data_IF_990668672830
#
_entry.id   IF_990668672830
#
_cell.length_a   1.000
_cell.length_b   1.000
_cell.length_c   1.000
_cell.angle_alpha   90.00
_cell.angle_beta   90.00
_cell.angle_gamma   90.00
#
_symmetry.space_group_name_H-M   'P 1'
#
loop_
_entity.id
_entity.type
_entity.pdbx_description
1 polymer ?
#
# COMPACT_ATOMS: atom_id res chain seq x y z
N UNK A 1 -82.60 -8.88 47.07
CA UNK A 1 -80.74 -9.15 46.36
C UNK A 1 -79.85 -9.38 46.95
N UNK A 2 -79.01 -10.46 47.30
CA UNK A 2 -78.31 -11.28 48.52
C UNK A 2 -77.13 -10.34 48.41
N UNK A 3 -77.03 -9.68 49.25
CA UNK A 3 -75.96 -8.71 49.69
C UNK A 3 -74.30 -9.84 49.44
N UNK A 4 -74.04 -10.68 49.93
CA UNK A 4 -72.87 -11.93 49.69
C UNK A 4 -72.74 -12.24 48.59
N UNK A 5 -73.88 -11.73 47.41
CA UNK A 5 -73.06 -12.31 45.87
C UNK A 5 -72.62 -10.72 45.63
N UNK A 6 -73.30 -9.76 46.05
CA UNK A 6 -72.59 -8.71 45.48
C UNK A 6 -70.70 -8.32 46.19
N UNK A 7 -70.90 -8.62 47.48
CA UNK A 7 -69.72 -8.52 47.93
C UNK A 7 -68.44 -9.74 47.40
N UNK A 8 -69.39 -10.95 47.30
CA UNK A 8 -67.88 -11.60 46.39
C UNK A 8 -67.53 -11.34 45.22
N UNK A 9 -68.45 -10.23 44.45
CA UNK A 9 -68.13 -9.48 43.19
C UNK A 9 -67.05 -8.85 43.00
N UNK A 10 -67.08 -7.87 44.17
CA UNK A 10 -66.23 -7.15 44.38
C UNK A 10 -64.90 -7.56 44.61
N UNK A 11 -65.08 -8.12 45.24
CA UNK A 11 -63.81 -9.03 45.58
C UNK A 11 -62.90 -9.85 44.66
N UNK A 12 -63.65 -10.27 43.75
CA UNK A 12 -63.05 -11.09 42.39
C UNK A 12 -62.33 -9.84 41.68
N UNK A 13 -63.62 -8.74 41.42
CA UNK A 13 -62.72 -7.42 40.44
C UNK A 13 -61.99 -7.13 41.42
N UNK A 14 -61.60 -7.05 42.61
CA UNK A 14 -60.77 -6.37 42.82
C UNK A 14 -59.15 -7.19 42.93
N UNK A 15 -59.38 -8.30 42.89
CA UNK A 15 -58.34 -9.35 42.36
C UNK A 15 -58.17 -9.48 41.36
N UNK A 16 -58.86 -9.32 40.06
CA UNK A 16 -58.54 -9.22 39.27
C UNK A 16 -57.60 -7.43 38.47
N UNK A 17 -58.43 -6.94 39.07
CA UNK A 17 -57.48 -5.78 39.03
C UNK A 17 -55.63 -5.46 39.27
N UNK A 18 -55.97 -5.97 40.63
CA UNK A 18 -54.64 -6.67 41.23
C UNK A 18 -53.54 -7.50 40.40
N UNK A 19 -54.45 -8.26 39.61
CA UNK A 19 -53.58 -9.12 38.61
C UNK A 19 -53.29 -8.48 37.41
N UNK A 20 -54.11 -7.55 36.73
CA UNK A 20 -53.63 -6.81 35.66
C UNK A 20 -52.76 -5.78 35.95
N UNK A 21 -52.57 -4.89 37.25
CA UNK A 21 -51.81 -4.27 37.76
C UNK A 21 -50.51 -4.90 37.86
N UNK A 22 -50.48 -5.99 38.66
CA UNK A 22 -49.03 -7.02 38.34
C UNK A 22 -48.55 -7.13 37.31
N UNK A 23 -49.12 -7.45 36.13
CA UNK A 23 -48.90 -8.05 34.89
C UNK A 23 -48.22 -6.42 34.33
N UNK A 24 -49.06 -5.56 34.08
CA UNK A 24 -48.71 -4.44 33.71
C UNK A 24 -47.40 -4.24 34.42
N UNK A 25 -46.68 -4.03 35.41
CA UNK A 25 -45.32 -4.00 35.97
C UNK A 25 -44.43 -4.54 35.65
N UNK A 26 -45.04 -6.13 35.63
CA UNK A 26 -44.11 -7.25 34.59
C UNK A 26 -43.81 -6.89 33.32
N UNK A 27 -44.70 -6.28 32.66
CA UNK A 27 -44.71 -6.21 31.16
C UNK A 27 -43.63 -4.43 31.07
N UNK A 28 -43.79 -3.62 31.88
CA UNK A 28 -42.90 -2.28 31.83
C UNK A 28 -41.59 -2.69 32.52
N UNK A 29 -41.24 -3.90 33.23
CA UNK A 29 -39.71 -4.16 33.65
C UNK A 29 -39.43 -5.15 32.61
N UNK A 30 -39.73 -5.95 31.60
CA UNK A 30 -39.54 -6.32 30.92
C UNK A 30 -39.35 -5.77 30.11
N UNK A 31 -40.02 -4.46 29.56
CA UNK A 31 -39.58 -4.29 28.24
C UNK A 31 -38.64 -2.99 28.47
N UNK A 32 -38.28 -2.35 29.98
CA UNK A 32 -36.78 -1.83 30.37
C UNK A 32 -35.78 -2.32 30.12
N UNK A 33 -36.12 -3.94 30.45
CA UNK A 33 -34.71 -4.59 30.38
C UNK A 33 -34.34 -4.83 29.00
N UNK A 34 -35.56 -5.06 27.96
CA UNK A 34 -35.37 -5.56 26.31
C UNK A 34 -34.66 -4.61 26.19
N UNK A 35 -35.12 -2.78 26.15
CA UNK A 35 -34.17 -1.32 25.92
C UNK A 35 -32.96 -1.63 25.91
N UNK A 36 -32.46 -1.89 27.44
CA UNK A 36 -31.24 -1.47 27.95
C UNK A 36 -30.33 -2.81 27.28
N UNK A 37 -31.13 -3.84 27.05
CA UNK A 37 -30.22 -5.20 26.34
C UNK A 37 -30.03 -4.41 24.37
N UNK A 38 -31.08 -4.16 24.40
CA UNK A 38 -30.70 -3.13 22.74
C UNK A 38 -29.76 -1.97 23.02
N UNK A 39 -29.38 -1.29 23.91
CA UNK A 39 -28.33 -0.17 23.98
C UNK A 39 -27.21 -0.84 24.16
N UNK A 40 -27.52 -2.01 25.15
CA UNK A 40 -26.35 -2.51 25.27
C UNK A 40 -25.55 -3.21 23.87
N UNK A 41 -25.99 -3.94 23.17
CA UNK A 41 -25.99 -4.38 21.71
C UNK A 41 -25.30 -3.76 20.72
N UNK A 42 -26.21 -2.57 21.21
CA UNK A 42 -26.23 -1.01 19.56
C UNK A 42 -24.21 -0.61 20.26
N UNK A 43 -24.05 -0.33 21.37
CA UNK A 43 -22.72 0.00 22.05
C UNK A 43 -21.43 -1.22 21.85
N UNK A 44 -21.49 -2.58 21.90
CA UNK A 44 -20.84 -3.49 21.46
C UNK A 44 -20.76 -3.54 19.90
N UNK A 45 -21.71 -3.35 19.19
CA UNK A 45 -21.52 -3.70 17.83
C UNK A 45 -20.83 -2.91 16.85
N UNK A 46 -20.91 -1.20 17.94
CA UNK A 46 -20.01 0.34 17.25
C UNK A 46 -18.56 -0.16 17.97
N UNK A 47 -18.74 -0.39 18.87
CA UNK A 47 -17.16 -0.99 19.63
C UNK A 47 -16.29 -2.28 18.84
N UNK A 48 -17.16 -2.88 18.44
CA UNK A 48 -16.62 -4.42 17.69
C UNK A 48 -16.24 -3.44 16.14
N UNK A 49 -17.15 -2.42 15.39
CA UNK A 49 -16.96 -1.86 14.43
C UNK A 49 -15.91 -1.12 14.35
N UNK A 50 -15.06 -0.30 15.16
CA UNK A 50 -14.18 0.59 15.70
C UNK A 50 -13.04 -0.37 15.84
N UNK A 51 -13.24 -1.48 16.71
CA UNK A 51 -11.68 -2.58 16.72
C UNK A 51 -11.52 -3.33 15.38
N UNK A 52 -12.76 -3.83 14.44
CA UNK A 52 -11.98 -4.01 13.12
C UNK A 52 -11.39 -3.24 12.04
N UNK A 53 -12.09 -1.19 12.08
CA UNK A 53 -11.47 -0.90 11.44
C UNK A 53 -9.70 -0.66 11.82
N UNK A 54 -9.82 -0.55 12.95
CA UNK A 54 -8.34 -0.61 14.11
C UNK A 54 -7.39 -1.32 13.80
N UNK A 55 -8.01 -2.97 13.60
CA UNK A 55 -7.39 -4.42 12.93
C UNK A 55 -7.03 -3.69 11.37
N UNK A 56 -7.96 -3.57 10.53
CA UNK A 56 -7.33 -3.37 8.90
C UNK A 56 -6.01 -2.50 8.91
N UNK A 57 -6.75 -0.99 9.59
CA UNK A 57 -5.22 -0.40 9.82
C UNK A 57 -3.80 -0.86 9.91
N UNK A 58 -3.84 -1.81 11.02
CA UNK A 58 -2.70 -2.35 11.41
C UNK A 58 -2.07 -3.52 10.59
N UNK A 59 -3.20 -4.19 9.58
CA UNK A 59 -2.66 -5.27 8.91
C UNK A 59 -2.43 -4.53 7.75
N UNK A 60 -2.79 -3.40 7.36
CA UNK A 60 -2.23 -2.96 6.13
C UNK A 60 -1.04 -1.89 6.20
N UNK A 61 -0.83 -1.43 7.28
CA UNK A 61 0.98 -1.13 8.16
C UNK A 61 1.68 -2.27 7.95
N UNK A 62 1.43 -3.28 8.38
CA UNK A 62 2.26 -4.53 8.19
C UNK A 62 2.72 -5.36 7.25
N UNK A 63 1.62 -5.09 6.35
CA UNK A 63 1.85 -5.67 5.19
C UNK A 63 3.06 -4.48 4.17
N UNK A 64 3.10 -3.02 4.58
CA UNK A 64 4.58 -2.48 3.94
C UNK A 64 5.33 -3.19 4.26
N UNK A 65 6.04 -3.05 5.72
CA UNK A 65 6.94 -3.83 6.02
C UNK A 65 7.25 -5.08 6.03
N UNK A 66 6.56 -6.15 5.78
CA UNK A 66 6.57 -7.43 4.83
C UNK A 66 7.05 -7.14 3.47
N UNK A 67 6.54 -6.02 2.68
CA UNK A 67 6.54 -5.80 1.49
C UNK A 67 8.26 -5.64 1.44
N UNK A 68 8.72 -4.48 2.41
CA UNK A 68 9.63 -3.97 2.52
C UNK A 68 10.91 -4.83 2.27
N UNK A 69 10.97 -5.97 3.35
CA UNK A 69 11.65 -6.90 3.57
C UNK A 69 11.54 -7.66 2.43
N UNK A 70 10.74 -8.24 1.53
CA UNK A 70 10.68 -8.42 -0.02
C UNK A 70 11.32 -8.27 -0.78
N UNK A 71 11.43 -6.63 -0.72
CA UNK A 71 11.78 -6.10 -1.81
C UNK A 71 13.14 -6.00 -1.57
N UNK A 72 13.99 -6.06 -0.39
CA UNK A 72 15.46 -5.84 0.28
C UNK A 72 15.49 -7.00 -0.15
N UNK A 73 15.15 -8.20 -0.29
CA UNK A 73 15.74 -9.31 -0.69
C UNK A 73 15.43 -9.85 -2.28
N UNK A 74 14.74 -9.28 -2.80
CA UNK A 74 14.81 -9.58 -4.25
C UNK A 74 15.93 -8.77 -4.96
N UNK A 75 16.13 -7.23 -4.16
CA UNK A 75 17.69 -6.16 -4.49
C UNK A 75 18.70 -7.38 -4.36
N UNK A 76 18.92 -7.82 -3.76
CA UNK A 76 19.80 -9.32 -3.54
C UNK A 76 20.46 -10.11 -4.33
N UNK A 77 19.10 -10.28 -4.94
CA UNK A 77 19.46 -11.55 -6.34
C UNK A 77 19.36 -10.86 -7.99
N UNK A 78 19.73 -12.12 -8.36
CA UNK A 78 19.89 -11.45 -9.97
C UNK A 78 18.90 -10.84 -10.44
N UNK A 79 19.40 -9.59 -10.62
CA UNK A 79 18.07 -8.38 -11.29
C UNK A 79 17.89 -9.04 -12.49
N UNK A 80 16.51 -9.05 -13.29
CA UNK A 80 16.15 -9.12 -14.33
C UNK A 80 15.71 -7.51 -15.22
N UNK A 81 16.57 -7.08 -16.21
CA UNK A 81 16.02 -5.73 -16.93
C UNK A 81 14.29 -5.30 -16.95
N UNK A 82 13.63 -6.66 -17.27
CA UNK A 82 12.20 -6.19 -17.08
C UNK A 82 11.52 -5.93 -15.95
N UNK A 83 11.88 -6.52 -14.73
CA UNK A 83 11.33 -6.01 -13.41
C UNK A 83 12.13 -5.09 -12.92
N UNK A 84 13.07 -4.47 -12.95
CA UNK A 84 14.19 -3.47 -12.42
C UNK A 84 13.05 -2.07 -12.20
N UNK A 85 12.08 -1.75 -13.12
CA UNK A 85 11.19 -1.06 -12.92
C UNK A 85 10.11 -0.56 -11.95
N UNK A 86 9.54 -2.51 -12.03
CA UNK A 86 8.67 -2.77 -10.81
C UNK A 86 9.40 -2.11 -9.39
N UNK A 87 10.27 -2.88 -9.17
CA UNK A 87 11.16 -2.95 -8.19
C UNK A 87 11.57 -1.76 -7.55
N UNK A 88 11.79 -0.91 -8.39
CA UNK A 88 12.39 0.40 -7.85
C UNK A 88 10.85 1.28 -7.72
N UNK A 89 9.58 1.26 -8.27
CA UNK A 89 8.45 1.56 -7.59
C UNK A 89 7.75 1.19 -6.61
N UNK A 90 8.21 -0.33 -6.36
CA UNK A 90 8.12 -1.06 -5.17
C UNK A 90 8.85 -0.44 -4.02
N UNK A 91 10.23 0.07 -4.05
CA UNK A 91 10.95 0.64 -3.02
C UNK A 91 10.98 1.74 -3.02
N UNK A 92 10.56 2.99 -4.22
CA UNK A 92 10.13 4.42 -3.33
C UNK A 92 8.92 4.21 -2.53
N UNK A 93 7.67 3.50 -3.33
CA UNK A 93 6.47 3.03 -2.50
C UNK A 93 6.94 3.13 -1.00
N UNK A 94 7.77 2.00 -0.42
CA UNK A 94 7.96 1.76 0.95
C UNK A 94 8.67 2.67 1.55
N UNK A 95 9.88 3.69 0.66
CA UNK A 95 10.43 4.57 1.24
C UNK A 95 9.66 6.04 1.79
N UNK A 96 8.74 6.23 1.13
CA UNK A 96 7.78 7.60 0.84
C UNK A 96 6.59 7.02 2.23
N UNK A 97 6.33 5.82 2.64
CA UNK A 97 6.12 5.59 3.85
C UNK A 97 6.63 5.48 4.52
N UNK A 98 7.83 5.04 4.94
CA UNK A 98 8.64 5.33 6.23
C UNK A 98 9.24 6.63 6.45
N UNK A 99 9.08 7.57 5.37
CA UNK A 99 9.51 8.91 5.55
C UNK A 99 8.53 9.74 6.61
N UNK A 100 7.35 9.14 6.01
CA UNK A 100 5.94 9.86 6.62
C UNK A 100 5.27 9.42 7.94
N UNK A 101 6.16 7.95 7.84
CA UNK A 101 5.68 7.58 9.64
C UNK A 101 7.12 7.02 10.67
N UNK A 102 7.79 7.85 10.35
CA UNK A 102 8.83 8.23 11.07
C UNK A 102 8.56 8.05 12.75
N UNK A 103 7.09 8.21 13.19
CA UNK A 103 6.93 7.41 15.06
C UNK A 103 7.17 6.33 15.38
N UNK A 104 7.04 5.39 13.71
CA UNK A 104 7.12 3.76 14.52
C UNK A 104 8.62 3.20 14.30
N UNK A 105 8.87 3.08 15.76
CA UNK A 105 9.97 2.16 16.16
C UNK A 105 11.41 1.83 15.24
N UNK A 106 10.78 0.61 14.32
CA UNK A 106 11.58 0.51 13.62
C UNK A 106 11.50 0.93 11.97
N UNK A 107 10.79 2.34 11.87
CA UNK A 107 10.91 3.11 10.54
C UNK A 107 11.76 3.40 9.73
N UNK A 108 13.24 4.27 10.44
CA UNK A 108 14.37 4.24 10.52
C UNK A 108 15.43 3.66 9.92
N UNK A 109 15.16 2.28 10.46
CA UNK A 109 15.99 0.87 10.32
C UNK A 109 15.54 0.54 8.82
N UNK A 110 13.88 0.43 8.40
CA UNK A 110 13.55 0.28 7.11
C UNK A 110 13.80 1.35 6.26
N UNK A 111 13.76 2.32 6.55
CA UNK A 111 14.32 3.27 5.39
C UNK A 111 15.64 3.16 4.87
N UNK A 112 17.15 3.20 5.95
CA UNK A 112 17.95 2.78 5.97
C UNK A 112 18.10 1.14 4.67
N UNK A 113 17.79 0.19 5.01
CA UNK A 113 17.49 -1.07 4.00
C UNK A 113 16.90 -0.62 2.80
N UNK A 114 15.82 0.41 2.57
CA UNK A 114 15.17 0.38 1.67
C UNK A 114 15.73 1.35 0.20
N UNK A 115 16.96 2.31 1.00
CA UNK A 115 17.52 2.91 0.38
C UNK A 115 19.10 2.50 0.34
N UNK A 116 19.42 1.51 0.84
CA UNK A 116 20.79 0.70 -0.12
C UNK A 116 20.19 -0.65 -0.93
N UNK A 117 19.02 -0.88 -0.68
CA UNK A 117 18.13 -1.62 -1.99
C UNK A 117 18.28 -0.80 -2.78
N UNK A 118 17.91 0.54 -2.95
CA UNK A 118 17.95 1.59 -4.21
C UNK A 118 19.09 1.63 -5.23
N UNK A 119 19.78 1.74 -4.22
CA UNK A 119 21.33 2.16 -3.98
C UNK A 119 21.85 1.08 -5.12
N UNK A 120 21.72 -0.58 -4.91
CA UNK A 120 21.97 -1.62 -5.69
C UNK A 120 21.49 -1.60 -6.42
N UNK A 121 20.14 -1.38 -6.89
CA UNK A 121 19.73 -1.57 -8.07
C UNK A 121 19.55 -0.25 -8.96
N UNK A 122 20.50 0.40 -9.11
CA UNK A 122 20.73 2.01 -9.45
C UNK A 122 21.93 1.50 -10.23
N UNK A 123 22.81 0.88 -9.30
CA UNK A 123 24.24 0.02 -9.78
C UNK A 123 23.99 -0.65 -10.59
N UNK A 124 23.09 -1.87 -10.19
CA UNK A 124 22.88 -2.91 -11.54
C UNK A 124 23.08 -2.22 -12.48
N UNK A 125 21.69 -1.21 -12.58
CA UNK A 125 21.20 -0.63 -13.96
C UNK A 125 22.70 -0.16 -14.89
N UNK A 126 23.19 0.68 -14.03
CA UNK A 126 24.75 1.43 -14.74
C UNK A 126 25.59 0.20 -15.14
N UNK A 127 25.76 -0.46 -14.94
CA UNK A 127 26.74 -1.81 -14.75
C UNK A 127 26.24 -2.49 -16.01
N UNK A 128 24.95 -2.51 -16.20
CA UNK A 128 23.98 -3.48 -17.17
C UNK A 128 24.48 -2.33 -18.43
N UNK A 129 24.27 -1.18 -18.49
CA UNK A 129 24.03 -0.33 -19.25
C UNK A 129 25.60 -0.29 -20.16
N UNK A 130 27.07 0.02 -18.82
CA UNK A 130 27.88 -0.26 -19.77
C UNK A 130 28.49 -1.51 -19.88
N UNK A 131 27.98 -2.45 -19.68
CA UNK A 131 28.22 -3.69 -20.01
C UNK A 131 27.81 -3.79 -21.60
N UNK A 132 26.52 -3.50 -21.67
CA UNK A 132 25.91 -3.16 -23.03
C UNK A 132 26.30 -2.53 -23.76
N UNK A 133 26.80 -1.45 -23.49
CA UNK A 133 28.27 -0.49 -24.62
C UNK A 133 29.34 -1.15 -25.13
N UNK A 134 29.89 -1.47 -23.79
CA UNK A 134 31.16 -1.72 -23.88
C UNK A 134 30.92 -3.60 -25.13
N UNK A 135 30.58 -4.43 -25.30
CA UNK A 135 29.92 -5.31 -26.17
C UNK A 135 29.74 -4.81 -27.24
N UNK A 136 28.98 -3.74 -27.45
CA UNK A 136 29.19 -3.11 -28.70
C UNK A 136 30.09 -2.37 -29.32
N UNK A 137 31.10 -2.07 -28.50
CA UNK A 137 32.28 -1.19 -29.09
C UNK A 137 33.17 -2.07 -29.48
N UNK A 138 33.45 -2.75 -28.96
CA UNK A 138 34.53 -3.91 -29.23
C UNK A 138 34.55 -4.89 -30.75
N UNK A 139 33.37 -5.05 -31.09
CA UNK A 139 33.21 -5.31 -32.52
C UNK A 139 32.83 -4.67 -33.53
N UNK A 140 33.75 -3.02 -33.13
CA UNK A 140 32.97 -2.17 -34.03
C UNK A 140 33.85 -1.59 -35.05
N UNK A 141 35.17 -2.12 -34.99
CA UNK A 141 36.19 -1.53 -35.93
C UNK A 141 36.04 -2.19 -37.36
N UNK A 142 35.06 -2.55 -37.59
CA UNK A 142 35.28 -3.13 -39.21
C UNK A 142 33.39 -3.67 -39.12
N UNK A 143 32.21 -3.35 -38.73
CA UNK A 143 31.08 -3.54 -38.89
C UNK A 143 30.06 -2.22 -39.31
N UNK A 144 30.02 -2.43 -40.08
CA UNK A 144 28.40 -1.73 -40.61
C UNK A 144 27.67 -0.75 -39.81
N UNK A 145 27.81 0.98 -39.88
CA UNK A 145 27.08 1.23 -38.86
C UNK A 145 25.89 1.02 -38.63
N UNK A 146 24.70 0.84 -39.69
CA UNK A 146 23.79 -0.12 -39.82
C UNK A 146 24.07 -1.54 -38.91
N UNK A 147 24.61 -2.05 -38.89
CA UNK A 147 24.34 -3.09 -38.01
C UNK A 147 24.40 -3.11 -36.12
N UNK A 148 25.39 -1.67 -35.99
CA UNK A 148 25.51 -0.98 -34.54
C UNK A 148 23.67 -0.12 -34.69
N UNK A 149 23.37 0.24 -35.51
CA UNK A 149 22.21 0.90 -35.21
C UNK A 149 20.87 -0.27 -34.90
N UNK A 150 20.82 -1.02 -36.38
CA UNK A 150 20.22 -2.22 -35.71
C UNK A 150 20.24 -3.26 -34.45
N UNK A 151 21.47 -2.99 -33.48
CA UNK A 151 21.77 -3.52 -32.42
C UNK A 151 20.82 -2.55 -31.15
N UNK A 152 21.59 -1.22 -31.35
CA UNK A 152 20.74 -0.38 -30.48
C UNK A 152 19.19 -0.23 -30.50
N UNK A 153 18.67 -0.31 -32.00
CA UNK A 153 17.31 -0.86 -32.21
C UNK A 153 16.47 -1.56 -31.44
N UNK A 154 17.32 -3.17 -31.13
CA UNK A 154 17.15 -4.13 -30.34
C UNK A 154 16.52 -4.10 -28.89
N UNK A 155 17.94 -3.31 -28.34
CA UNK A 155 17.89 -3.23 -26.81
C UNK A 155 17.22 -1.80 -26.36
N UNK A 156 16.84 -0.75 -27.40
CA UNK A 156 16.97 0.77 -27.02
C UNK A 156 14.84 0.76 -26.38
N UNK A 157 14.26 -0.48 -26.97
CA UNK A 157 12.74 -0.21 -26.12
C UNK A 157 13.12 -0.32 -25.18
N UNK A 158 13.70 -1.51 -24.45
CA UNK A 158 13.82 -1.81 -23.16
C UNK A 158 14.60 -0.82 -22.33
N UNK A 159 15.94 0.12 -22.66
CA UNK A 159 16.03 0.81 -22.17
C UNK A 159 15.29 2.25 -22.13
N UNK A 160 14.82 2.72 -23.16
CA UNK A 160 13.72 4.08 -22.90
C UNK A 160 12.82 3.31 -22.24
N UNK A 161 12.34 2.92 -21.39
CA UNK A 161 11.34 2.57 -20.85
C UNK A 161 11.87 2.69 -19.78
N UNK A 162 13.12 2.29 -19.13
CA UNK A 162 13.86 2.25 -17.66
C UNK A 162 14.26 3.94 -17.92
N UNK A 163 14.54 4.51 -18.64
CA UNK A 163 15.43 5.65 -18.83
C UNK A 163 13.93 6.50 -18.58
N UNK A 164 13.06 6.67 -19.14
CA UNK A 164 11.69 7.29 -19.26
C UNK A 164 11.19 7.18 -17.65
N UNK A 165 10.59 6.08 -17.19
CA UNK A 165 10.59 5.87 -16.24
C UNK A 165 11.74 6.54 -14.98
N UNK A 166 12.73 6.49 -15.06
CA UNK A 166 13.58 6.93 -13.87
C UNK A 166 13.79 8.75 -14.67
N UNK A 167 13.72 9.57 -15.58
CA UNK A 167 13.68 10.54 -15.67
C UNK A 167 11.85 11.23 -15.26
N UNK A 168 10.73 10.61 -15.36
CA UNK A 168 9.46 10.98 -14.98
C UNK A 168 9.71 11.44 -13.65
N UNK A 169 10.48 10.13 -12.78
CA UNK A 169 10.82 10.26 -11.01
C UNK A 169 11.64 11.64 -10.78
N UNK A 170 12.61 11.92 -12.10
CA UNK A 170 13.80 12.93 -11.12
C UNK A 170 12.23 13.86 -10.70
N UNK A 171 11.65 14.27 -11.03
CA UNK A 171 11.21 16.13 -10.60
C UNK A 171 10.62 15.44 -9.62
N UNK A 172 10.13 15.24 -8.91
CA UNK A 172 9.47 14.83 -7.59
C UNK A 172 10.12 13.33 -6.61
N UNK A 173 11.44 13.13 -6.74
CA UNK A 173 11.95 12.08 -6.31
C UNK A 173 13.29 12.12 -5.34
N UNK A 174 13.46 11.31 -3.93
CA UNK A 174 14.63 11.76 -3.25
C UNK A 174 15.63 11.33 -3.62
N UNK A 175 15.51 10.69 -4.56
CA UNK A 175 17.06 9.93 -5.44
C UNK A 175 17.72 11.00 -6.23
N UNK A 176 17.15 12.06 -6.36
CA UNK A 176 17.81 13.21 -7.04
C UNK A 176 19.52 13.22 -6.44
N UNK A 177 20.07 13.17 -5.15
CA UNK A 177 20.69 12.93 -4.69
C UNK A 177 22.18 12.13 -4.88
N UNK A 178 21.84 10.64 -5.49
CA UNK A 178 22.55 9.66 -5.76
C UNK A 178 22.65 9.37 -7.08
N UNK A 179 21.92 9.69 -8.13
CA UNK A 179 22.04 9.81 -9.72
C UNK A 179 22.90 10.80 -9.52
N UNK A 180 24.21 11.01 -9.86
CA UNK A 180 25.21 11.68 -10.09
C UNK A 180 25.30 11.41 -11.42
N UNK A 181 24.26 11.46 -12.48
CA UNK A 181 24.18 11.37 -14.14
C UNK A 181 24.38 12.71 -14.46
N UNK A 182 25.80 12.13 -15.12
CA UNK A 182 26.57 12.74 -15.86
C UNK A 182 26.02 13.53 -16.41
N UNK A 183 26.21 15.02 -17.53
CA UNK A 183 25.70 15.30 -17.87
C UNK A 183 26.09 14.96 -19.96
N UNK A 184 26.59 13.99 -19.73
CA UNK A 184 26.68 12.98 -20.97
C UNK A 184 25.91 12.24 -21.10
N UNK A 185 25.38 11.71 -19.90
CA UNK A 185 23.89 10.64 -20.37
C UNK A 185 22.36 11.87 -20.62
N UNK A 186 22.79 13.06 -19.92
CA UNK A 186 21.53 13.83 -20.48
C UNK A 186 21.90 14.28 -21.44
N UNK A 187 22.76 14.27 -22.60
CA UNK A 187 23.57 14.80 -23.93
C UNK A 187 23.03 13.85 -24.63
N UNK A 188 23.31 12.35 -24.39
CA UNK A 188 23.05 11.20 -24.82
C UNK A 188 21.69 11.00 -25.75
N UNK A 189 20.79 11.46 -24.46
CA UNK A 189 19.15 11.14 -24.17
C UNK A 189 18.39 12.40 -24.87
N UNK A 190 19.26 13.73 -25.37
CA UNK A 190 18.87 14.72 -26.14
C UNK A 190 18.96 14.55 -27.69
N UNK A 191 20.53 13.89 -28.18
CA UNK A 191 20.83 13.06 -29.55
C UNK A 191 19.67 12.49 -29.82
N UNK A 192 19.81 10.94 -28.82
CA UNK A 192 18.64 10.09 -29.58
C UNK A 192 17.22 10.29 -29.64
N UNK A 193 16.75 11.12 -29.01
CA UNK A 193 15.61 11.78 -29.16
C UNK A 193 15.46 12.58 -30.83
N UNK A 194 16.40 13.47 -30.42
CA UNK A 194 16.47 14.29 -31.96
C UNK A 194 16.57 13.04 -33.09
N UNK A 195 17.02 11.78 -33.18
CA UNK A 195 17.26 11.03 -34.16
C UNK A 195 15.98 10.37 -34.26
N UNK A 196 15.29 9.60 -32.83
CA UNK A 196 14.01 9.06 -33.37
C UNK A 196 12.72 10.06 -33.78
N UNK A 197 12.70 11.76 -33.71
CA UNK A 197 11.72 12.24 -34.06
C UNK A 197 12.25 12.58 -35.49
N UNK A 198 13.04 12.79 -36.30
CA UNK A 198 13.13 12.93 -37.74
C UNK A 198 13.03 11.32 -38.87
N UNK A 199 12.38 10.46 -38.08
CA UNK A 199 11.61 9.90 -38.92
C UNK A 199 10.30 9.27 -38.82
#
# INVERSE_FOLDING_TARGET
MNLKYVHFFYLEVDKGLAMLDFLREQNLSASTRSNNLHSVCDDLMTKMSSMNEMKNEIEAKEKVFKNADKVVAQSNHTLNPESLCKLLDEIESCLKFFQSHQSFKDSSKYQVKCQAASSRVLTFIKDYFRSSLERNGEQSENQSFDLFYGRLKMISPKFFKIMEHLFNKTDNSPIKEDIGMNEDLKNYSRETRGLLCAN
#
